data_IF_244460729755
#
_entry.id   IF_244460729755
#
_cell.length_a   1.000
_cell.length_b   1.000
_cell.length_c   1.000
_cell.angle_alpha   90.00
_cell.angle_beta   90.00
_cell.angle_gamma   90.00
#
_symmetry.space_group_name_H-M   'P 1'
#
loop_
_entity.id
_entity.type
_entity.pdbx_description
1 polymer ?
#
# COMPACT_ATOMS: atom_id res chain seq x y z
N UNK A 1 -10.88 -28.88 -10.12
CA UNK A 1 -12.27 -28.15 -9.65
C UNK A 1 -11.49 -27.96 -7.87
N UNK A 2 -11.32 -28.98 -7.26
CA UNK A 2 -10.60 -28.36 -5.48
C UNK A 2 -9.24 -27.96 -5.83
N UNK A 3 -8.33 -28.57 -6.72
CA UNK A 3 -7.30 -27.87 -6.64
C UNK A 3 -7.03 -26.24 -6.90
N UNK A 4 -8.27 -25.85 -8.12
CA UNK A 4 -8.58 -24.56 -9.09
C UNK A 4 -8.68 -23.59 -7.70
N UNK A 5 -9.55 -24.44 -6.86
CA UNK A 5 -10.28 -23.16 -5.58
C UNK A 5 -8.97 -23.29 -4.89
N UNK A 6 -8.46 -24.34 -4.58
CA UNK A 6 -7.47 -24.36 -3.22
C UNK A 6 -6.44 -23.29 -3.86
N UNK A 7 -5.90 -23.78 -5.16
CA UNK A 7 -4.77 -22.46 -5.84
C UNK A 7 -5.34 -21.00 -5.22
N UNK A 8 -7.25 -20.79 -5.61
CA UNK A 8 -7.33 -19.26 -5.72
C UNK A 8 -7.11 -18.79 -4.18
N UNK A 9 -7.72 -19.90 -3.17
CA UNK A 9 -7.97 -19.59 -2.51
C UNK A 9 -6.28 -18.86 -1.25
N UNK A 10 -5.33 -19.69 -1.57
CA UNK A 10 -3.89 -19.20 -1.41
C UNK A 10 -3.62 -17.96 -1.99
N UNK A 11 -4.22 -17.82 -3.67
CA UNK A 11 -3.83 -16.68 -4.22
C UNK A 11 -4.19 -15.42 -3.56
N UNK A 12 -5.41 -15.48 -3.57
CA UNK A 12 -6.16 -14.34 -2.87
C UNK A 12 -5.82 -14.00 -1.16
N UNK A 13 -5.41 -15.36 -0.50
CA UNK A 13 -5.09 -14.82 1.34
C UNK A 13 -3.48 -14.32 0.88
N UNK A 14 -2.62 -14.83 0.25
CA UNK A 14 -1.59 -13.62 -0.40
C UNK A 14 -1.34 -12.38 -1.25
N UNK A 15 -2.59 -12.19 -1.67
CA UNK A 15 -2.73 -10.85 -2.53
C UNK A 15 -2.99 -10.04 -1.57
N UNK A 16 -4.03 -10.62 -0.34
CA UNK A 16 -4.86 -9.83 0.55
C UNK A 16 -3.59 -9.22 1.30
N UNK A 17 -2.88 -10.89 2.19
CA UNK A 17 -1.75 -10.37 2.95
C UNK A 17 -0.63 -9.36 2.51
N UNK A 18 -0.17 -9.15 1.11
CA UNK A 18 0.46 -8.18 0.49
C UNK A 18 -0.21 -6.72 0.17
N UNK A 19 -1.05 -6.50 -0.13
CA UNK A 19 -2.00 -5.42 0.17
C UNK A 19 -2.17 -4.85 1.13
N UNK A 20 -2.42 -5.46 2.40
CA UNK A 20 -2.46 -4.96 3.69
C UNK A 20 -0.92 -4.61 3.91
N UNK A 21 -0.02 -5.59 4.00
CA UNK A 21 1.41 -5.20 4.13
C UNK A 21 2.10 -4.16 3.49
N UNK A 22 1.47 -3.87 2.63
CA UNK A 22 1.86 -2.69 1.58
C UNK A 22 0.93 -1.10 2.06
N UNK A 23 -0.04 -1.08 2.76
CA UNK A 23 -1.07 -0.10 3.35
C UNK A 23 -0.31 0.08 4.61
N UNK A 24 0.17 -0.99 5.48
CA UNK A 24 0.48 -0.55 6.42
C UNK A 24 2.14 0.34 6.30
N UNK A 25 2.89 -0.32 5.48
CA UNK A 25 3.97 0.49 5.19
C UNK A 25 3.66 1.81 4.77
N UNK A 26 2.47 2.15 4.36
CA UNK A 26 2.79 3.34 3.19
C UNK A 26 1.72 3.92 4.76
N UNK A 27 0.93 4.13 5.24
CA UNK A 27 0.21 5.17 6.22
C UNK A 27 0.11 4.76 7.10
N UNK A 28 0.62 3.53 8.00
CA UNK A 28 0.75 3.39 9.38
C UNK A 28 2.02 3.92 9.91
N UNK A 29 1.59 4.14 10.94
CA UNK A 29 3.02 4.26 12.04
C UNK A 29 3.36 3.06 13.04
N UNK A 30 2.35 2.03 13.19
CA UNK A 30 2.51 1.36 13.98
C UNK A 30 3.58 0.13 13.88
N UNK A 31 4.24 -0.10 14.70
CA UNK A 31 5.25 -1.74 15.07
C UNK A 31 5.08 -2.23 14.25
N UNK A 32 4.21 -2.92 13.34
CA UNK A 32 3.73 -3.82 12.87
C UNK A 32 3.80 -2.96 10.85
N UNK A 33 3.55 -2.24 10.80
CA UNK A 33 3.93 -0.75 9.60
C UNK A 33 5.58 -0.91 9.46
N UNK A 34 6.36 -0.76 10.64
CA UNK A 34 8.02 -0.90 10.42
C UNK A 34 8.41 -1.53 9.94
N UNK A 35 7.85 -3.05 10.74
CA UNK A 35 8.31 -4.01 10.65
C UNK A 35 7.79 -4.99 9.04
N UNK A 36 6.65 -4.28 8.31
CA UNK A 36 6.02 -4.50 6.86
C UNK A 36 7.40 -3.75 6.10
N UNK A 37 7.68 -2.26 6.47
CA UNK A 37 8.80 -1.33 5.62
C UNK A 37 10.21 -2.46 6.10
N UNK A 38 10.51 -2.43 6.61
CA UNK A 38 11.66 -3.29 6.46
C UNK A 38 11.50 -4.77 6.01
N UNK A 39 10.56 -5.58 6.06
CA UNK A 39 10.17 -6.85 5.31
C UNK A 39 10.51 -6.77 3.78
N UNK A 40 9.53 -5.33 3.63
CA UNK A 40 9.86 -4.61 1.90
C UNK A 40 10.97 -4.32 1.62
N UNK A 41 12.31 -3.59 2.11
CA UNK A 41 12.97 -2.82 1.75
C UNK A 41 14.00 -3.46 2.09
N UNK A 42 14.19 -5.05 2.78
CA UNK A 42 15.02 -5.76 3.15
C UNK A 42 15.14 -6.92 2.14
N UNK A 43 13.71 -7.90 1.86
CA UNK A 43 13.53 -9.58 1.60
C UNK A 43 12.83 -9.25 -0.02
N UNK A 44 12.94 -8.13 -0.04
CA UNK A 44 12.08 -8.05 -1.52
C UNK A 44 12.41 -6.65 -2.17
N UNK A 45 13.52 -6.14 -1.72
CA UNK A 45 14.11 -5.22 -2.41
C UNK A 45 14.43 -5.34 -3.97
N UNK A 46 13.77 -5.10 -5.00
CA UNK A 46 13.68 -4.80 -6.16
C UNK A 46 14.54 -3.33 -6.75
N UNK A 47 14.58 -2.77 -6.21
CA UNK A 47 14.78 -0.94 -6.36
C UNK A 47 14.26 -0.18 -5.40
N UNK A 48 14.15 1.11 -5.84
CA UNK A 48 13.68 2.17 -5.13
C UNK A 48 12.20 2.42 -4.95
N UNK A 49 11.70 1.43 -5.89
CA UNK A 49 10.12 1.63 -6.12
C UNK A 49 9.33 0.36 -5.58
N UNK A 50 10.27 -0.29 -5.11
CA UNK A 50 9.70 -1.24 -4.60
C UNK A 50 8.57 -1.82 -3.57
N UNK A 51 8.10 -1.00 -2.96
CA UNK A 51 7.50 -0.54 -1.58
C UNK A 51 6.37 0.35 -2.30
N UNK A 52 6.70 1.11 -3.09
CA UNK A 52 5.90 2.17 -3.75
C UNK A 52 4.54 1.67 -4.79
N UNK A 53 5.06 0.20 -5.87
CA UNK A 53 4.71 0.32 -7.14
C UNK A 53 4.82 -1.49 -7.53
N UNK A 54 5.94 -1.83 -6.93
CA UNK A 54 5.84 -3.73 -7.31
C UNK A 54 4.94 -4.03 -6.11
N UNK A 55 5.15 -4.08 -4.82
CA UNK A 55 4.87 -4.89 -3.67
C UNK A 55 2.96 -4.46 -3.78
N UNK A 56 2.37 -3.92 -4.23
CA UNK A 56 0.66 -3.23 -4.30
C UNK A 56 0.40 -3.94 -5.56
N UNK A 57 1.32 -4.05 -7.05
CA UNK A 57 1.01 -4.53 -8.12
C UNK A 57 1.09 -6.43 -8.30
N UNK A 58 2.17 -6.89 -7.27
CA UNK A 58 2.47 -8.18 -6.87
C UNK A 58 0.94 -8.66 -6.04
N UNK A 59 0.42 -8.07 -4.98
CA UNK A 59 -0.84 -7.77 -4.46
C UNK A 59 -1.94 -7.81 -5.52
N UNK A 60 -2.27 -7.39 -6.76
CA UNK A 60 -3.15 -6.83 -6.96
C UNK A 60 -2.88 -8.30 -8.16
N UNK A 61 -1.61 -8.37 -8.74
CA UNK A 61 -1.83 -9.51 -9.52
C UNK A 61 -2.42 -11.25 -8.91
N UNK A 62 -1.65 -11.14 -7.67
CA UNK A 62 -2.85 -12.65 -6.74
C UNK A 62 -3.67 -12.40 -6.54
N UNK A 63 -4.57 -11.26 -6.30
CA UNK A 63 -5.54 -11.18 -5.62
C UNK A 63 -6.82 -11.22 -7.69
N UNK A 64 -6.16 -10.53 -8.98
CA UNK A 64 -6.95 -10.92 -9.41
C UNK A 64 -7.01 -12.22 -10.31
N UNK A 65 -5.53 -12.81 -10.23
CA UNK A 65 -5.43 -14.27 -10.56
C UNK A 65 -6.57 -15.12 -9.99
N UNK A 66 -6.22 -15.19 -8.34
CA UNK A 66 -6.86 -15.77 -7.50
C UNK A 66 -8.47 -15.62 -7.81
N UNK A 67 -8.85 -14.69 -8.30
CA UNK A 67 -10.95 -14.51 -8.53
C UNK A 67 -11.13 -14.97 -10.29
N UNK A 68 -9.95 -15.04 -10.78
CA UNK A 68 -9.88 -15.38 -12.06
C UNK A 68 -10.07 -17.13 -11.99
N UNK A 69 -9.19 -17.55 -11.45
CA UNK A 69 -9.01 -19.08 -11.13
C UNK A 69 -10.80 -19.53 -10.07
N UNK A 70 -11.52 -18.66 -9.21
CA UNK A 70 -12.35 -18.73 -9.30
C UNK A 70 -13.14 -18.85 -10.00
N UNK A 71 -13.16 -17.79 -10.40
CA UNK A 71 -14.67 -17.60 -12.15
C UNK A 71 -14.27 -19.05 -12.90
N UNK A 72 -13.47 -19.30 -13.39
CA UNK A 72 -12.62 -20.11 -14.37
C UNK A 72 -13.88 -21.55 -13.41
N UNK A 73 -12.98 -22.06 -12.24
CA UNK A 73 -13.92 -23.40 -11.04
C UNK A 73 -14.82 -23.02 -11.02
N UNK A 74 -15.93 -22.06 -11.09
CA UNK A 74 -17.29 -21.90 -11.03
C UNK A 74 -18.03 -22.04 -12.30
N UNK A 75 -17.29 -22.22 -13.49
CA UNK A 75 -17.87 -23.08 -14.73
C UNK A 75 -17.75 -21.22 -15.87
N UNK A 76 -17.70 -19.76 -15.16
CA UNK A 76 -17.33 -19.10 -15.76
C UNK A 76 -16.17 -18.16 -16.57
N UNK A 77 -15.76 -19.49 -17.03
CA UNK A 77 -14.01 -19.07 -17.91
C UNK A 77 -14.41 -18.11 -19.37
N UNK A 78 -15.52 -18.69 -19.83
CA UNK A 78 -16.21 -17.16 -21.27
C UNK A 78 -16.55 -16.38 -20.72
N UNK A 79 -16.75 -16.05 -18.70
CA UNK A 79 -17.77 -14.75 -19.02
C UNK A 79 -16.70 -13.72 -18.90
N UNK A 80 -17.51 -12.10 -19.15
CA UNK A 80 -17.21 -11.11 -18.70
C UNK A 80 -16.35 -11.22 -17.70
N UNK A 81 -16.45 -11.48 -16.51
CA UNK A 81 -15.54 -11.56 -15.65
C UNK A 81 -14.48 -12.24 -15.39
N UNK A 82 -14.01 -13.22 -16.51
CA UNK A 82 -13.29 -13.86 -16.34
C UNK A 82 -12.18 -12.88 -17.09
N UNK A 83 -12.75 -12.13 -18.55
CA UNK A 83 -11.98 -11.32 -19.05
C UNK A 83 -11.60 -10.15 -17.81
N UNK A 84 -12.23 -9.74 -17.09
CA UNK A 84 -11.91 -8.85 -16.31
C UNK A 84 -10.99 -9.04 -15.17
N UNK A 85 -10.96 -10.10 -15.03
CA UNK A 85 -9.93 -10.63 -13.85
C UNK A 85 -8.70 -11.02 -14.76
N UNK A 86 -8.53 -11.11 -15.94
CA UNK A 86 -7.38 -11.40 -16.84
C UNK A 86 -7.00 -9.95 -17.00
N UNK A 87 -7.49 -9.35 -17.70
CA UNK A 87 -6.96 -7.70 -17.65
C UNK A 87 -6.52 -7.24 -16.64
N UNK A 88 -6.96 -7.21 -15.32
CA UNK A 88 -6.67 -6.81 -13.95
C UNK A 88 -5.51 -7.65 -13.51
N UNK A 89 -5.49 -8.52 -13.89
CA UNK A 89 -3.94 -9.71 -13.70
C UNK A 89 -2.90 -9.24 -14.69
N UNK A 90 -3.15 -9.05 -15.98
CA UNK A 90 -2.24 -7.89 -16.85
C UNK A 90 -1.61 -6.87 -16.60
N UNK A 91 -2.52 -5.86 -16.30
CA UNK A 91 -2.07 -4.29 -15.42
C UNK A 91 -1.13 -4.70 -14.09
N UNK A 92 -1.59 -5.41 -13.65
CA UNK A 92 -0.64 -5.66 -12.54
C UNK A 92 0.41 -6.08 -12.55
N UNK A 93 1.12 -6.75 -13.79
CA UNK A 93 1.38 -7.41 -13.98
C UNK A 93 3.00 -6.41 -14.94
N UNK A 94 2.30 -5.62 -15.67
CA UNK A 94 2.54 -4.16 -16.16
C UNK A 94 3.17 -3.18 -15.24
N UNK A 95 2.05 -2.73 -14.34
CA UNK A 95 2.81 -1.87 -13.23
C UNK A 95 4.03 -2.72 -12.55
N UNK A 96 4.06 -4.16 -11.93
CA UNK A 96 4.99 -4.60 -11.59
C UNK A 96 6.20 -4.40 -12.61
N UNK A 97 6.33 -4.54 -13.67
CA UNK A 97 7.48 -4.61 -14.82
C UNK A 97 7.82 -2.60 -15.09
N UNK A 98 7.01 -1.80 -15.02
CA UNK A 98 7.00 -0.55 -15.12
C UNK A 98 7.77 0.25 -13.78
N UNK A 99 7.72 -0.53 -12.21
CA UNK A 99 8.00 -0.39 -10.83
C UNK A 99 9.57 -1.26 -11.09
N UNK A 100 9.84 -1.72 -11.76
CA UNK A 100 11.05 -2.32 -12.00
C UNK A 100 12.27 -1.13 -12.93
N UNK A 101 11.64 -0.13 -13.61
CA UNK A 101 12.10 0.82 -14.18
C UNK A 101 12.71 1.84 -13.07
N UNK A 102 13.92 2.22 -13.43
CA UNK A 102 14.09 3.60 -11.19
C UNK A 102 13.62 4.86 -12.25
N UNK A 103 12.40 4.65 -12.29
CA UNK A 103 11.93 6.50 -12.48
C UNK A 103 11.87 6.95 -11.20
N UNK A 104 12.42 8.38 -11.21
CA UNK A 104 11.86 8.98 -10.26
C UNK A 104 10.26 9.35 -9.80
N UNK A 105 9.60 8.90 -9.04
CA UNK A 105 8.06 8.75 -8.77
C UNK A 105 7.78 9.92 -8.13
N UNK A 106 6.76 10.66 -7.89
CA UNK A 106 6.59 11.84 -7.20
C UNK A 106 6.75 11.39 -5.38
N UNK A 107 6.90 12.57 -4.89
CA UNK A 107 7.58 11.94 -3.60
C UNK A 107 6.23 11.42 -2.35
N UNK A 108 5.37 11.26 -2.61
CA UNK A 108 4.15 11.54 -1.74
C UNK A 108 4.00 9.47 -2.38
N UNK A 109 4.43 9.31 -3.21
CA UNK A 109 4.68 7.90 -3.23
C UNK A 109 5.62 6.77 -2.68
N UNK A 110 6.26 8.05 -1.80
CA UNK A 110 7.42 7.31 -0.71
C UNK A 110 6.86 7.23 0.55
N UNK A 111 7.31 5.99 1.61
CA UNK A 111 7.07 6.15 2.92
C UNK A 111 7.53 7.27 3.40
N UNK A 112 8.93 7.41 3.71
CA UNK A 112 9.48 8.68 4.14
C UNK A 112 8.93 9.93 4.02
N UNK A 113 8.26 10.33 2.74
CA UNK A 113 7.22 11.73 2.81
C UNK A 113 6.14 11.98 3.60
N UNK A 114 5.96 10.66 3.81
CA UNK A 114 4.34 10.74 4.82
C UNK A 114 4.91 10.71 6.31
N UNK A 115 6.25 10.10 6.50
CA UNK A 115 6.63 10.04 8.10
C UNK A 115 7.44 11.92 8.14
N UNK A 116 7.97 12.20 7.06
CA UNK A 116 8.62 14.21 7.16
C UNK A 116 7.09 14.82 7.63
N UNK A 117 6.02 14.53 6.74
CA UNK A 117 4.50 14.98 7.30
C UNK A 117 3.85 14.88 8.62
N UNK A 118 4.59 13.65 8.80
CA UNK A 118 3.86 13.16 10.20
C UNK A 118 4.73 13.97 11.47
N UNK A 119 5.94 13.60 11.24
CA UNK A 119 7.31 14.39 11.91
C UNK A 119 6.52 16.22 12.52
N UNK A 120 6.40 16.98 10.91
CA UNK A 120 6.12 18.41 11.01
C UNK A 120 4.74 18.37 12.06
N UNK A 121 3.73 17.38 11.87
CA UNK A 121 2.69 17.53 12.48
C UNK A 121 2.83 17.28 13.84
N UNK A 122 3.71 16.09 14.87
CA UNK A 122 4.27 16.10 16.10
C UNK A 122 4.57 17.45 16.47
N UNK A 123 6.01 17.61 15.74
CA UNK A 123 6.91 18.98 15.71
C UNK A 123 5.90 20.31 16.20
N UNK A 124 4.53 20.68 15.29
CA UNK A 124 3.80 21.89 15.31
C UNK A 124 2.82 21.76 16.44
N UNK A 125 2.78 20.18 16.63
CA UNK A 125 1.77 19.61 18.02
C UNK A 125 2.23 19.81 19.41
N UNK A 126 3.35 20.07 19.36
CA UNK A 126 4.13 20.09 20.57
C UNK A 126 4.84 21.31 20.44
N UNK A 127 4.56 21.96 19.82
CA UNK A 127 5.49 23.89 19.74
C UNK A 127 3.96 24.19 19.97
N UNK A 128 2.84 23.99 20.23
CA UNK A 128 1.51 24.53 20.17
C UNK A 128 0.97 23.81 21.71
N UNK A 129 1.15 23.04 22.16
CA UNK A 129 1.31 22.16 23.14
C UNK A 129 2.05 23.02 24.41
N UNK A 130 3.37 23.10 23.96
CA UNK A 130 4.50 24.28 24.73
C UNK A 130 4.46 25.68 24.93
N UNK A 131 3.80 26.16 23.83
CA UNK A 131 3.87 27.69 23.46
C UNK A 131 2.70 28.58 23.24
N UNK A 132 1.39 27.26 22.48
CA UNK A 132 0.46 27.77 22.32
C UNK A 132 -0.54 28.22 23.39
N UNK A 133 -0.43 27.90 24.39
CA UNK A 133 -1.22 28.62 25.74
C UNK A 133 -0.66 29.96 26.42
N UNK A 134 -0.25 30.66 25.72
CA UNK A 134 0.26 31.70 26.36
C UNK A 134 -0.60 33.15 25.31
N UNK A 135 -1.48 32.35 24.41
CA UNK A 135 -1.97 33.87 23.65
C UNK A 135 -3.18 33.64 24.32
N UNK A 136 -3.71 32.84 25.08
CA UNK A 136 -5.42 33.85 25.21
C UNK A 136 -5.10 34.77 26.70
N UNK A 137 -5.03 36.00 26.18
CA UNK A 137 -5.52 36.97 26.95
C UNK A 137 -5.45 37.71 27.75
N UNK A 138 -4.17 38.60 27.51
CA UNK A 138 -4.12 40.14 28.41
C UNK A 138 -4.93 41.47 27.53
N UNK A 139 -6.15 40.50 27.41
CA UNK A 139 -7.23 41.65 27.32
C UNK A 139 -7.63 42.61 28.20
N UNK A 140 -6.09 43.35 28.99
CA UNK A 140 -6.14 45.15 29.34
C UNK A 140 -6.79 46.31 28.50
N UNK A 141 -7.79 46.03 28.06
CA UNK A 141 -8.83 47.38 27.74
C UNK A 141 -9.17 48.13 29.17
N UNK A 142 -8.14 48.74 29.67
CA UNK A 142 -7.82 49.62 30.80
C UNK A 142 -8.07 51.21 29.41
N UNK A 143 -8.83 51.97 29.03
CA UNK A 143 -8.97 53.32 28.70
C UNK A 143 -10.47 54.10 28.31
#
# INVERSE_FOLDING_TARGET
MVEQVLAAVVALALGGFAIAAWWFAMFSDSDWGEAAREMLDGVFSLGRNTIAVVEPAVGGFMLFGGCGLLTDASGGGDSFLSDLFFIGCLASLVVAVLGLIPVRLPGWMYPEWHEERRWRRREQAEWEAKYGSDDEGDGETNR
#
